data_IF_233168604729
#
_entry.id   IF_233168604729
#
_cell.length_a   1.000
_cell.length_b   1.000
_cell.length_c   1.000
_cell.angle_alpha   90.00
_cell.angle_beta   90.00
_cell.angle_gamma   90.00
#
_symmetry.space_group_name_H-M   'P 1'
#
loop_
_entity.id
_entity.type
_entity.pdbx_description
1 polymer ?
#
# COMPACT_ATOMS: atom_id res chain seq x y z
N UNK A 1 10.44 43.15 2.14
CA UNK A 1 10.58 41.91 1.26
C UNK A 1 9.17 40.89 1.92
N UNK A 2 7.77 41.42 1.81
CA UNK A 2 6.84 40.47 1.95
C UNK A 2 7.15 38.69 1.78
N UNK A 3 7.45 38.19 2.86
CA UNK A 3 7.69 36.62 2.52
C UNK A 3 6.40 36.05 2.64
N UNK A 4 5.76 35.25 2.01
CA UNK A 4 4.25 34.41 1.79
C UNK A 4 4.43 33.37 2.59
N UNK A 5 4.04 33.35 3.60
CA UNK A 5 3.42 32.27 4.49
C UNK A 5 2.11 31.42 3.77
N UNK A 6 3.18 30.20 2.72
CA UNK A 6 2.37 28.79 1.81
C UNK A 6 1.52 28.14 2.93
N UNK A 7 0.26 28.62 3.52
CA UNK A 7 -0.01 27.36 4.28
C UNK A 7 -0.52 25.99 3.62
N UNK A 8 -0.06 25.22 3.53
CA UNK A 8 0.08 23.62 3.25
C UNK A 8 -1.27 22.79 3.44
N UNK A 9 -1.34 23.16 2.29
CA UNK A 9 -2.85 22.82 2.46
C UNK A 9 -3.40 21.46 2.33
N UNK A 10 -3.92 20.71 3.49
CA UNK A 10 -3.77 18.92 4.34
C UNK A 10 -4.94 18.92 3.35
N UNK A 11 -4.40 18.16 2.17
CA UNK A 11 -5.08 17.23 1.32
C UNK A 11 -6.03 16.15 1.53
N UNK A 12 -7.59 16.09 1.63
CA UNK A 12 -8.31 15.19 2.10
C UNK A 12 -8.15 13.74 1.58
N UNK A 13 -7.83 12.97 2.76
CA UNK A 13 -7.85 11.45 2.29
C UNK A 13 -8.80 11.06 1.15
N UNK A 14 -8.17 10.57 0.02
CA UNK A 14 -9.08 9.86 -0.90
C UNK A 14 -9.73 8.82 -0.62
N UNK A 15 -11.23 9.04 -1.09
CA UNK A 15 -12.11 7.91 -0.96
C UNK A 15 -12.01 6.65 -0.93
N UNK A 16 -11.29 5.85 -1.43
CA UNK A 16 -11.13 4.71 -1.50
C UNK A 16 -9.79 3.93 -0.68
N UNK A 17 -9.26 5.00 0.13
CA UNK A 17 -7.95 4.95 1.39
C UNK A 17 -8.63 5.26 2.44
N UNK A 18 -8.52 4.37 3.75
CA UNK A 18 -9.11 4.34 4.86
C UNK A 18 -7.51 3.99 5.85
N UNK A 19 -7.23 4.96 6.61
CA UNK A 19 -5.91 4.74 7.68
C UNK A 19 -6.67 4.07 8.90
N UNK A 20 -6.16 3.12 9.41
CA UNK A 20 -6.26 1.99 10.99
C UNK A 20 -5.17 2.46 11.60
N UNK A 21 -5.17 1.96 12.98
CA UNK A 21 -4.29 2.03 13.75
C UNK A 21 -2.88 0.95 13.39
N UNK A 22 -3.46 -0.14 12.95
CA UNK A 22 -2.49 -1.59 12.38
C UNK A 22 -2.21 -1.11 11.12
N UNK A 23 -2.58 -0.40 10.11
CA UNK A 23 -2.46 0.18 8.67
C UNK A 23 -3.38 0.76 7.97
N UNK A 24 -3.73 0.04 7.35
CA UNK A 24 -4.67 0.99 5.94
C UNK A 24 -5.61 -0.24 5.54
N UNK A 25 -7.29 0.32 4.76
CA UNK A 25 -7.46 -0.74 3.95
C UNK A 25 -7.91 0.41 2.62
N UNK A 26 -7.76 -0.27 1.48
CA UNK A 26 -8.16 0.11 0.24
C UNK A 26 -9.56 -0.29 -0.28
N UNK A 27 -10.01 0.35 -1.11
CA UNK A 27 -11.66 -0.46 -1.62
C UNK A 27 -10.69 -0.39 -3.28
N UNK A 28 -11.55 -1.96 -3.82
CA UNK A 28 -10.73 -2.25 -4.64
C UNK A 28 -12.13 -1.25 -6.22
N UNK A 29 -11.49 -0.54 -7.09
CA UNK A 29 -12.09 -0.63 -7.95
C UNK A 29 -12.59 -1.33 -8.59
N UNK A 30 -12.13 -2.85 -8.67
CA UNK A 30 -12.31 -4.06 -9.27
C UNK A 30 -12.47 -5.20 -8.67
N UNK A 31 -13.54 -5.79 -8.11
CA UNK A 31 -13.47 -6.55 -7.91
C UNK A 31 -12.29 -7.68 -8.06
N UNK A 32 -11.80 -8.25 -6.91
CA UNK A 32 -10.85 -9.04 -7.59
C UNK A 32 -10.89 -10.51 -6.85
N UNK A 33 -10.36 -11.78 -7.39
CA UNK A 33 -10.32 -13.00 -6.63
C UNK A 33 -9.08 -12.92 -5.53
N UNK A 34 -9.14 -13.04 -4.70
CA UNK A 34 -7.81 -13.08 -3.67
C UNK A 34 -7.81 -14.69 -2.90
N UNK A 35 -7.01 -15.04 -2.96
CA UNK A 35 -6.84 -16.31 -2.39
C UNK A 35 -8.30 -17.32 -2.38
N UNK A 36 -8.71 -17.25 -3.81
CA UNK A 36 -10.07 -18.19 -4.12
C UNK A 36 -11.13 -17.22 -3.08
N UNK A 37 -10.97 -16.23 -2.86
CA UNK A 37 -12.46 -15.15 -2.47
C UNK A 37 -12.44 -13.69 -3.34
N UNK A 38 -13.66 -13.52 -3.83
CA UNK A 38 -13.81 -12.54 -4.54
C UNK A 38 -14.26 -11.24 -3.32
N UNK A 39 -12.80 -10.44 -3.75
CA UNK A 39 -13.52 -9.06 -2.39
C UNK A 39 -12.66 -8.03 -3.24
N UNK A 40 -13.90 -6.68 -2.80
CA UNK A 40 -14.12 -5.60 -3.20
C UNK A 40 -13.02 -4.38 -2.33
N UNK A 41 -12.42 -5.11 -1.21
CA UNK A 41 -11.43 -4.39 -0.21
C UNK A 41 -10.31 -5.03 -0.10
N UNK A 42 -9.11 -4.69 -0.12
CA UNK A 42 -7.53 -5.30 0.48
C UNK A 42 -7.53 -4.60 1.82
N UNK A 43 -6.67 -4.90 3.08
CA UNK A 43 -6.47 -4.84 4.33
C UNK A 43 -4.73 -5.01 4.16
N UNK A 44 -3.84 -3.83 4.68
CA UNK A 44 -2.47 -3.85 4.60
C UNK A 44 -1.65 -3.44 6.05
N UNK A 45 -1.60 -4.66 6.68
CA UNK A 45 -0.88 -4.44 7.74
C UNK A 45 0.56 -3.01 7.91
N UNK A 46 0.71 -2.45 8.84
CA UNK A 46 1.97 -1.44 8.45
C UNK A 46 2.60 -2.60 8.74
N UNK A 47 4.23 -1.80 8.23
CA UNK A 47 5.17 -2.75 7.64
C UNK A 47 6.15 -2.61 9.02
N UNK A 48 6.96 -3.40 9.40
CA UNK A 48 7.72 -3.25 10.43
C UNK A 48 8.96 -3.70 9.72
N UNK A 49 10.06 -3.88 10.30
CA UNK A 49 11.43 -3.54 9.64
C UNK A 49 12.04 -5.36 9.43
N UNK A 50 11.09 -6.58 9.85
CA UNK A 50 11.22 -7.46 9.86
C UNK A 50 10.68 -7.87 8.54
N UNK A 51 9.73 -7.41 7.72
CA UNK A 51 9.34 -7.90 6.55
C UNK A 51 10.23 -6.68 5.46
N UNK A 52 10.59 -5.61 5.77
CA UNK A 52 11.31 -5.03 5.21
C UNK A 52 12.59 -6.00 4.60
N UNK A 53 13.15 -6.64 5.70
CA UNK A 53 14.40 -7.14 5.44
C UNK A 53 14.35 -8.23 4.98
N UNK A 54 12.85 -9.52 5.18
CA UNK A 54 12.46 -10.44 4.53
C UNK A 54 12.33 -10.01 3.08
N UNK A 55 11.81 -9.04 2.66
CA UNK A 55 11.74 -8.88 1.32
C UNK A 55 13.08 -8.57 0.23
N UNK A 56 13.86 -7.58 1.31
CA UNK A 56 15.68 -7.71 0.53
C UNK A 56 15.68 -8.73 0.18
N UNK A 57 15.45 -9.97 1.15
CA UNK A 57 16.76 -10.64 1.12
C UNK A 57 16.20 -11.91 0.25
N UNK A 58 15.18 -11.57 -0.50
CA UNK A 58 14.85 -12.66 -1.54
C UNK A 58 14.82 -12.05 -2.84
N UNK A 59 15.07 -10.40 -3.24
CA UNK A 59 14.80 -10.03 -4.27
C UNK A 59 15.76 -9.94 -5.31
N UNK A 60 17.04 -10.47 -4.56
CA UNK A 60 18.53 -10.54 -5.23
C UNK A 60 18.79 -9.59 -6.01
N UNK A 61 18.26 -8.30 -5.89
CA UNK A 61 18.95 -6.86 -6.56
C UNK A 61 17.78 -6.40 -7.38
N UNK A 62 16.46 -7.04 -7.44
CA UNK A 62 15.10 -6.92 -8.00
C UNK A 62 14.15 -6.20 -7.21
N UNK A 63 13.80 -4.95 -7.89
CA UNK A 63 12.93 -4.12 -6.55
C UNK A 63 11.58 -4.25 -6.89
N UNK A 64 11.17 -4.77 -8.30
CA UNK A 64 9.36 -5.15 -8.44
C UNK A 64 8.94 -6.36 -7.64
N UNK A 65 10.40 -7.82 -8.19
CA UNK A 65 10.28 -8.72 -6.68
C UNK A 65 10.22 -8.76 -5.41
N UNK A 66 11.41 -6.94 -4.73
CA UNK A 66 10.98 -6.84 -3.36
C UNK A 66 9.86 -6.37 -3.20
N UNK A 67 9.22 -5.38 -4.06
CA UNK A 67 7.97 -4.89 -3.64
C UNK A 67 6.72 -5.89 -3.16
N UNK A 68 6.73 -6.95 -4.41
CA UNK A 68 6.08 -7.94 -4.58
C UNK A 68 5.88 -8.84 -3.08
N UNK A 69 7.31 -9.35 -2.80
CA UNK A 69 7.06 -10.03 -1.32
C UNK A 69 7.09 -9.21 -0.54
N UNK A 70 7.27 -7.83 -0.10
CA UNK A 70 6.97 -7.06 0.89
C UNK A 70 5.40 -6.77 0.84
N UNK A 71 4.42 -6.93 -0.18
CA UNK A 71 3.17 -6.07 -0.03
C UNK A 71 2.19 -8.02 0.08
N UNK A 72 2.97 -8.90 -0.44
CA UNK A 72 2.25 -10.53 0.05
C UNK A 72 2.13 -10.17 0.73
N UNK A 73 3.47 -10.42 1.87
CA UNK A 73 3.45 -10.44 3.26
C UNK A 73 2.60 -9.38 3.96
N UNK A 74 2.29 -8.12 3.66
CA UNK A 74 1.34 -7.35 4.43
C UNK A 74 0.22 -7.29 4.18
N UNK A 75 -0.02 -7.89 2.86
CA UNK A 75 -1.67 -8.20 2.90
C UNK A 75 -1.90 -9.86 2.99
N UNK A 76 -1.28 -10.42 3.80
CA UNK A 76 -1.74 -11.64 4.00
C UNK A 76 -1.92 -12.61 2.45
N UNK A 77 -1.84 -12.06 1.15
CA UNK A 77 -2.21 -12.34 -0.14
C UNK A 77 -0.73 -13.06 -1.18
N UNK A 78 -0.98 -14.35 -1.90
CA UNK A 78 -0.08 -14.63 -2.54
C UNK A 78 0.29 -13.68 -3.85
N UNK A 79 1.42 -14.05 -4.06
CA UNK A 79 2.15 -12.40 -4.68
C UNK A 79 1.69 -12.76 -6.59
N UNK A 80 1.02 -14.05 -6.64
CA UNK A 80 -0.07 -14.17 -7.89
C UNK A 80 -0.99 -13.71 -7.72
N UNK A 81 -1.90 -13.36 -6.80
CA UNK A 81 -2.87 -12.71 -6.53
C UNK A 81 -2.72 -11.54 -6.91
N UNK A 82 -1.93 -10.68 -6.26
CA UNK A 82 -1.43 -9.62 -5.89
C UNK A 82 -1.01 -8.96 -7.36
N UNK A 83 -0.53 -9.78 -8.41
CA UNK A 83 -0.01 -9.78 -9.43
C UNK A 83 -1.48 -9.57 -10.70
N UNK A 84 -2.41 -10.14 -10.46
CA UNK A 84 -3.81 -10.35 -10.94
C UNK A 84 -4.37 -8.79 -11.15
N UNK A 85 -4.56 -8.16 -9.63
CA UNK A 85 -5.16 -7.19 -9.16
C UNK A 85 -4.93 -6.28 -10.93
N UNK A 86 -5.74 -5.09 -11.03
CA UNK A 86 -5.76 -4.34 -11.95
C UNK A 86 -4.98 -3.04 -11.86
N UNK A 87 -3.78 -2.33 -12.56
CA UNK A 87 -2.90 -1.64 -12.50
C UNK A 87 -3.84 -0.62 -11.36
N UNK A 88 -4.83 0.12 -11.67
CA UNK A 88 -5.19 1.41 -10.97
C UNK A 88 -5.62 1.38 -8.99
N UNK A 89 -5.73 -0.49 -9.03
CA UNK A 89 -6.14 -0.88 -7.66
C UNK A 89 -4.74 -1.53 -7.30
N UNK A 90 -3.70 -1.86 -7.62
CA UNK A 90 -2.46 -1.83 -7.14
C UNK A 90 -1.43 -0.64 -6.86
N UNK A 91 -1.59 0.37 -7.93
CA UNK A 91 -1.48 1.94 -7.77
C UNK A 91 -2.10 2.66 -6.34
N UNK A 92 -3.03 2.06 -5.69
CA UNK A 92 -3.96 2.14 -4.85
C UNK A 92 -3.04 1.76 -3.69
N UNK A 93 -3.04 0.35 -3.53
CA UNK A 93 -2.31 -0.07 -2.72
C UNK A 93 -0.79 0.49 -2.71
N UNK A 94 0.01 0.71 -3.95
CA UNK A 94 1.52 1.58 -3.43
C UNK A 94 1.36 3.16 -2.96
N UNK A 95 0.13 3.91 -3.21
CA UNK A 95 0.02 4.93 -2.56
C UNK A 95 -0.23 5.01 -0.93
N UNK A 96 -0.83 4.25 -0.63
CA UNK A 96 -1.74 3.81 0.86
C UNK A 96 -0.18 3.56 1.40
N UNK A 97 0.86 2.48 0.83
CA UNK A 97 2.05 1.69 1.48
C UNK A 97 2.76 3.61 1.77
N UNK A 98 3.18 4.25 0.84
CA UNK A 98 3.74 5.47 0.89
C UNK A 98 3.78 6.49 1.99
N UNK A 99 1.96 6.63 1.55
CA UNK A 99 1.48 7.69 2.58
C UNK A 99 1.85 6.94 4.27
N UNK A 100 1.30 5.68 4.74
CA UNK A 100 1.64 5.15 5.69
C UNK A 100 3.51 5.04 5.97
N UNK A 101 4.19 5.08 5.32
CA UNK A 101 5.61 4.64 5.88
C UNK A 101 6.26 6.81 5.83
N UNK A 102 6.08 7.40 4.99
CA UNK A 102 6.17 9.01 5.26
C UNK A 102 5.61 9.20 6.78
N UNK A 103 4.92 8.61 7.49
CA UNK A 103 4.32 9.46 8.34
C UNK A 103 3.83 10.62 8.33
N UNK A 104 3.32 11.26 7.06
CA UNK A 104 2.83 12.55 6.77
C UNK A 104 1.70 12.39 7.52
N UNK A 105 1.63 13.61 8.66
CA UNK A 105 0.29 13.75 9.91
C UNK A 105 -0.70 14.27 8.55
N UNK A 106 -1.85 14.18 9.13
CA UNK A 106 -3.00 14.65 8.43
C UNK A 106 -3.86 15.26 9.12
#
# INVERSE_FOLDING_TARGET
>A
MTQTNQATQEKPLPSWLQLTEEGFRISLRHPTELSGVLVDTLTIRAPCVRDIRAAQATCNGDEEKREMSLFSSLTQTPEQDLMALKLVDYMRLQKGYFRLVQDDEI
#
